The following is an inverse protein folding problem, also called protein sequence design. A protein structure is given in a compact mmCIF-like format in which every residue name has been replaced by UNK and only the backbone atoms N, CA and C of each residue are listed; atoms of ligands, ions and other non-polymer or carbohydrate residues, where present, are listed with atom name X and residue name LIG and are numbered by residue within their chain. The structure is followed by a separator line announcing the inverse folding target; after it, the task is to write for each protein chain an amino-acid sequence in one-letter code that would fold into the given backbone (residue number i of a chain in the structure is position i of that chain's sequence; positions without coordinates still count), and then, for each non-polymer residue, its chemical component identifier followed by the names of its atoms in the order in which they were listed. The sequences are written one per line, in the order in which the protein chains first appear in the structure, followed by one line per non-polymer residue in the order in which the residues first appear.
data_IF_869861915245
#
_entry.id   IF_869861915245
#
_cell.length_a   1.000
_cell.length_b   1.000
_cell.length_c   1.000
_cell.angle_alpha   90.00
_cell.angle_beta   90.00
_cell.angle_gamma   90.00
#
_symmetry.space_group_name_H-M   'P 1'
#
loop_
_entity.id
_entity.type
_entity.pdbx_description
1 polymer ?
#
# COMPACT_ATOMS: atom_id res chain seq x y z
N UNK A 1 -10.65 47.43 -29.58
CA UNK A 1 -9.95 47.09 -28.27
C UNK A 1 -10.90 46.37 -27.63
N UNK A 2 -10.24 45.40 -27.18
CA UNK A 2 -11.35 44.69 -25.87
C UNK A 2 -10.29 45.02 -24.81
N UNK A 3 -10.89 45.72 -23.84
CA UNK A 3 -10.69 46.34 -22.75
C UNK A 3 -11.19 44.85 -21.26
N UNK A 4 -10.90 44.12 -21.47
CA UNK A 4 -11.20 42.67 -21.18
C UNK A 4 -10.18 42.43 -19.61
N UNK A 5 -10.82 42.65 -18.46
CA UNK A 5 -9.56 42.03 -17.42
C UNK A 5 -9.36 40.60 -17.02
N UNK A 6 -8.82 39.44 -17.84
CA UNK A 6 -8.95 38.50 -17.16
C UNK A 6 -8.29 38.04 -15.86
N UNK A 7 -9.25 37.12 -15.02
CA UNK A 7 -8.61 36.83 -13.82
C UNK A 7 -8.22 35.51 -14.40
N UNK A 8 -7.15 35.12 -14.04
CA UNK A 8 -6.34 33.73 -14.16
C UNK A 8 -6.76 33.17 -12.61
N UNK A 9 -7.81 32.37 -12.25
CA UNK A 9 -8.33 31.41 -11.08
C UNK A 9 -7.04 30.14 -11.60
N UNK A 10 -5.92 30.25 -11.31
CA UNK A 10 -5.48 28.91 -11.44
C UNK A 10 -6.02 27.91 -9.90
N UNK A 11 -6.98 27.21 -10.50
CA UNK A 11 -6.88 26.03 -10.32
C UNK A 11 -6.07 24.95 -9.64
N UNK A 12 -5.77 25.01 -8.13
CA UNK A 12 -4.63 24.34 -7.22
C UNK A 12 -4.73 22.82 -8.23
N UNK A 13 -4.36 22.34 -9.05
CA UNK A 13 -4.52 20.95 -9.34
C UNK A 13 -4.06 20.29 -8.28
N UNK A 14 -4.68 19.65 -7.88
CA UNK A 14 -3.75 18.68 -6.85
C UNK A 14 -3.12 18.29 -6.56
N UNK A 15 -1.78 18.73 -5.90
CA UNK A 15 -0.64 17.78 -6.18
C UNK A 15 -0.93 16.82 -6.32
N UNK A 16 -1.05 16.19 -7.90
CA UNK A 16 -0.35 14.65 -7.66
C UNK A 16 0.79 14.44 -7.31
N UNK A 17 1.49 14.62 -6.07
CA UNK A 17 3.09 13.39 -5.61
C UNK A 17 2.72 12.47 -5.67
N UNK A 18 3.57 12.15 -6.79
CA UNK A 18 4.00 10.66 -7.55
C UNK A 18 3.78 9.89 -6.12
N UNK A 19 3.06 8.48 -6.46
CA UNK A 19 3.52 7.31 -5.21
C UNK A 19 5.10 7.76 -4.53
N UNK A 20 5.23 7.85 -3.41
CA UNK A 20 6.89 7.80 -2.67
C UNK A 20 7.45 6.79 -3.05
N UNK A 21 6.28 5.52 -2.82
CA UNK A 21 7.13 4.02 -3.51
C UNK A 21 5.73 3.47 -4.49
N UNK A 22 6.13 3.99 -5.99
CA UNK A 22 5.39 3.60 -6.83
C UNK A 22 5.27 2.17 -7.31
N UNK A 23 3.98 1.28 -7.61
CA UNK A 23 3.59 0.35 -7.93
C UNK A 23 3.90 -0.10 -9.56
N UNK A 24 3.26 -0.77 -10.15
CA UNK A 24 3.54 -1.16 -10.94
C UNK A 24 2.13 -0.59 -12.07
N UNK A 25 1.43 1.03 -11.38
CA UNK A 25 0.32 1.44 -11.69
C UNK A 25 -0.31 0.74 -12.58
N UNK A 26 -1.07 -0.23 -12.03
CA UNK A 26 -1.88 -1.27 -12.73
C UNK A 26 -3.50 -1.23 -11.98
N UNK A 27 -4.45 -2.27 -12.09
CA UNK A 27 -5.53 -1.93 -11.23
C UNK A 27 -6.03 -2.96 -10.28
N UNK A 28 -4.50 -2.02 -9.48
CA UNK A 28 -4.44 -2.68 -8.07
C UNK A 28 -3.91 -1.45 -6.95
N UNK A 29 -4.43 -1.32 -5.66
CA UNK A 29 -4.04 -0.38 -5.00
C UNK A 29 -4.27 -0.76 -3.74
N UNK A 30 -3.63 -0.19 -2.90
CA UNK A 30 -3.37 -0.67 -1.43
C UNK A 30 -3.58 0.96 -0.73
N UNK A 31 -4.86 0.64 -0.04
CA UNK A 31 -5.23 1.60 1.53
C UNK A 31 -5.06 1.81 2.69
N UNK A 32 -4.36 2.23 3.72
CA UNK A 32 -4.28 1.68 4.39
C UNK A 32 -4.61 2.97 5.70
N UNK A 33 -5.26 2.69 7.12
CA UNK A 33 -5.04 3.97 8.07
C UNK A 33 -4.69 3.19 9.55
N UNK A 34 -4.17 4.52 10.01
CA UNK A 34 -3.92 3.90 11.74
C UNK A 34 -4.95 4.81 11.95
N UNK A 35 -5.78 3.84 13.24
CA UNK A 35 -6.85 4.50 14.52
C UNK A 35 -8.36 4.81 13.50
N UNK A 36 -8.72 3.83 11.87
CA UNK A 36 -9.58 4.50 11.28
C UNK A 36 -10.04 3.84 10.17
N UNK A 37 -10.92 4.09 9.36
CA UNK A 37 -10.89 4.15 7.89
C UNK A 37 -9.73 4.23 7.04
N UNK A 38 -9.61 2.88 5.78
CA UNK A 38 -8.60 3.29 5.13
C UNK A 38 -8.71 4.12 4.43
N UNK A 39 -7.73 4.96 4.21
CA UNK A 39 -7.57 6.31 2.80
C UNK A 39 -6.44 6.37 2.23
N UNK A 40 -7.00 6.67 1.16
CA UNK A 40 -5.98 6.89 -0.08
C UNK A 40 -4.88 8.22 0.17
N UNK A 41 -5.04 8.97 1.21
CA UNK A 41 -4.18 10.07 1.66
C UNK A 41 -2.94 10.47 1.43
N UNK A 42 -2.32 9.12 2.01
CA UNK A 42 -0.89 9.77 2.54
C UNK A 42 0.03 8.25 2.69
N UNK A 43 1.22 8.14 1.32
CA UNK A 43 1.82 6.92 0.90
C UNK A 43 2.83 7.12 3.07
N UNK A 44 3.19 7.88 3.59
CA UNK A 44 3.38 8.18 5.10
C UNK A 44 2.76 7.99 5.85
N UNK A 45 2.91 7.40 7.01
CA UNK A 45 2.08 7.53 7.90
C UNK A 45 2.42 7.63 9.43
N UNK A 46 1.96 8.17 10.64
CA UNK A 46 3.05 7.29 11.92
C UNK A 46 1.91 6.63 12.72
N UNK A 47 2.45 5.59 13.59
CA UNK A 47 1.57 5.05 14.71
C UNK A 47 2.23 4.60 16.18
N UNK A 48 2.02 4.74 17.08
CA UNK A 48 2.36 4.24 18.23
C UNK A 48 2.08 2.73 18.80
N UNK A 49 2.83 2.16 19.33
CA UNK A 49 2.69 0.76 20.49
C UNK A 49 1.21 0.56 20.48
N UNK A 50 0.13 -0.31 20.03
CA UNK A 50 -1.12 -0.42 20.49
C UNK A 50 -2.03 0.20 20.07
N UNK A 51 -1.55 0.82 18.81
CA UNK A 51 -2.86 1.54 17.47
C UNK A 51 -3.00 0.25 16.75
N UNK A 52 -4.53 0.70 15.90
CA UNK A 52 -4.34 -0.37 14.96
C UNK A 52 -4.26 0.06 13.39
N UNK A 53 -3.36 -0.81 13.02
CA UNK A 53 -2.90 -0.59 11.64
C UNK A 53 -4.66 -1.19 10.75
N UNK A 54 -5.32 -0.51 9.50
CA UNK A 54 -5.94 -1.34 8.68
C UNK A 54 -5.26 -0.82 7.15
N UNK A 55 -5.83 -2.02 6.18
CA UNK A 55 -5.25 -2.32 5.15
C UNK A 55 -6.66 -2.98 4.27
N UNK A 56 -6.59 -2.08 3.34
CA UNK A 56 -7.22 -2.60 2.04
C UNK A 56 -7.32 -2.11 0.73
N UNK A 57 -7.20 -3.49 0.65
CA UNK A 57 -6.99 -4.03 -1.25
C UNK A 57 -8.30 -3.64 -1.84
N UNK A 58 -7.69 -2.77 -2.76
CA UNK A 58 -8.75 -2.43 -3.73
C UNK A 58 -8.34 -2.79 -4.88
N UNK A 59 -9.22 -3.21 -6.21
CA UNK A 59 -9.12 -3.77 -7.81
C UNK A 59 -10.13 -2.72 -8.62
N UNK A 60 -10.22 -1.13 -8.99
CA UNK A 60 -10.94 -0.41 -9.00
C UNK A 60 -11.77 -0.35 -10.51
N UNK A 61 -10.92 -1.35 -11.67
CA UNK A 61 -11.17 -2.19 -12.77
C UNK A 61 -11.92 -3.63 -12.46
N UNK A 62 -11.83 -4.17 -11.72
CA UNK A 62 -12.51 -5.60 -11.59
C UNK A 62 -11.21 -6.46 -11.80
N UNK A 63 -10.52 -6.43 -12.72
CA UNK A 63 -9.26 -7.07 -13.72
C UNK A 63 -9.21 -8.31 -12.62
N UNK A 64 -8.72 -8.07 -11.06
CA UNK A 64 -8.28 -8.83 -9.96
C UNK A 64 -9.11 -9.45 -9.35
N UNK A 65 -10.53 -9.64 -9.48
CA UNK A 65 -11.93 -10.70 -8.85
C UNK A 65 -11.60 -11.87 -8.89
N UNK A 66 -11.69 -12.28 -7.79
CA UNK A 66 -11.32 -14.09 -7.31
C UNK A 66 -9.38 -14.62 -7.26
N UNK A 67 -8.41 -13.34 -7.85
CA UNK A 67 -7.31 -13.46 -7.85
C UNK A 67 -6.53 -14.02 -6.09
N UNK A 68 -6.13 -14.38 -6.26
CA UNK A 68 -5.15 -14.12 -4.64
C UNK A 68 -3.71 -13.35 -4.45
N UNK A 69 -3.74 -12.39 -3.68
CA UNK A 69 -3.02 -11.50 -3.01
C UNK A 69 -2.01 -12.11 -2.55
N UNK A 70 -1.01 -11.60 -2.40
CA UNK A 70 0.01 -11.25 -1.27
C UNK A 70 -0.10 -10.06 -0.77
N UNK A 71 0.03 -9.50 0.69
CA UNK A 71 0.70 -8.45 1.41
C UNK A 71 1.67 -8.69 1.91
N UNK A 72 2.86 -8.36 1.15
CA UNK A 72 4.24 -8.19 1.58
C UNK A 72 4.23 -6.88 2.74
N UNK A 73 5.35 -7.28 3.40
CA UNK A 73 5.73 -6.32 4.74
C UNK A 73 7.42 -6.23 4.78
N UNK A 74 8.35 -5.67 4.67
CA UNK A 74 9.39 -4.91 5.07
C UNK A 74 10.04 -4.23 6.14
N UNK A 75 10.18 -4.64 7.24
CA UNK A 75 10.78 -3.92 8.64
C UNK A 75 11.77 -3.18 8.45
N UNK A 76 12.33 -2.38 8.36
CA UNK A 76 13.30 -1.74 8.62
C UNK A 76 13.76 -0.10 9.35
N UNK A 77 14.94 0.11 9.74
CA UNK A 77 14.99 1.44 10.27
C UNK A 77 14.43 2.90 9.74
N UNK A 78 13.89 3.72 10.53
CA UNK A 78 12.88 4.92 10.07
C UNK A 78 14.29 5.54 9.37
N UNK A 79 13.83 5.72 8.08
CA UNK A 79 14.56 6.87 7.42
C UNK A 79 15.43 6.37 6.66
N UNK A 80 15.67 4.80 7.07
CA UNK A 80 16.53 3.95 5.66
C UNK A 80 15.97 2.95 5.13
N UNK A 81 14.92 3.60 3.77
CA UNK A 81 13.69 2.35 3.44
C UNK A 81 14.71 1.47 2.29
N UNK A 82 14.07 0.40 2.61
CA UNK A 82 14.47 -0.83 1.65
C UNK A 82 14.84 -0.08 0.19
N UNK A 83 15.65 -0.46 -0.40
CA UNK A 83 16.38 -0.81 -2.01
C UNK A 83 15.91 -2.02 -2.82
N UNK A 84 14.37 -1.64 -3.83
CA UNK A 84 13.98 -3.17 -4.20
C UNK A 84 15.47 -3.29 -6.07
N UNK A 85 15.41 -4.44 -6.48
CA UNK A 85 16.29 -4.43 -7.53
C UNK A 85 15.30 -4.62 -8.67
N UNK A 86 13.97 -4.83 -8.46
CA UNK A 86 12.90 -4.87 -9.52
C UNK A 86 11.64 -3.58 -9.45
N UNK A 87 11.86 -3.08 -10.32
CA UNK A 87 10.78 -1.69 -10.80
C UNK A 87 9.08 -2.51 -10.47
N UNK A 88 8.80 -1.68 -9.58
CA UNK A 88 7.35 -1.81 -9.54
C UNK A 88 7.24 -2.37 -7.80
N UNK A 89 8.56 -2.63 -7.28
CA UNK A 89 8.25 -3.42 -5.95
C UNK A 89 9.09 -2.49 -5.14
N UNK A 90 8.64 -2.15 -4.01
CA UNK A 90 9.36 -1.24 -3.09
C UNK A 90 10.00 -1.68 -1.53
N UNK A 91 9.74 -3.28 -1.80
CA UNK A 91 10.18 -4.44 -1.10
C UNK A 91 11.72 -4.41 -1.03
N UNK A 92 12.75 -4.80 -0.76
CA UNK A 92 14.25 -5.76 -1.01
C UNK A 92 14.36 -7.22 -0.82
N UNK A 93 13.43 -7.63 -0.76
CA UNK A 93 13.66 -9.14 -0.51
C UNK A 93 14.17 -9.80 0.55
N UNK A 94 14.88 -8.86 1.43
CA UNK A 94 15.97 -9.08 2.43
C UNK A 94 15.01 -10.49 3.66
N UNK A 95 15.66 -11.45 4.55
CA UNK A 95 15.21 -11.94 4.92
C UNK A 95 14.07 -11.69 6.13
N UNK A 96 14.18 -10.39 6.46
CA UNK A 96 13.06 -9.67 7.22
C UNK A 96 11.79 -9.41 6.51
N UNK A 97 11.82 -9.82 5.32
CA UNK A 97 10.12 -9.71 4.34
C UNK A 97 9.34 -10.88 4.99
N UNK A 98 8.22 -10.03 5.34
CA UNK A 98 6.90 -11.05 5.64
C UNK A 98 5.70 -11.12 4.98
N UNK A 99 5.80 -12.62 4.47
CA UNK A 99 4.22 -12.63 3.31
C UNK A 99 3.22 -12.68 4.09
N UNK A 100 2.28 -11.99 3.57
CA UNK A 100 0.90 -12.63 4.09
C UNK A 100 0.06 -13.00 2.95
N UNK A 101 0.21 -14.39 2.44
CA UNK A 101 -0.71 -14.64 1.50
C UNK A 101 -2.36 -14.80 2.03
N UNK A 102 -2.91 -13.72 1.49
CA UNK A 102 -4.06 -12.95 1.66
C UNK A 102 -4.97 -14.09 0.31
N UNK A 103 -5.83 -15.09 0.49
CA UNK A 103 -6.50 -15.99 0.09
C UNK A 103 -6.49 -17.47 0.06
N UNK A 104 -5.40 -17.60 1.52
CA UNK A 104 -4.84 -19.44 1.61
C UNK A 104 -5.37 -19.21 3.23
N UNK A 105 -6.63 -19.50 3.59
CA UNK A 105 -6.84 -20.27 4.89
C UNK A 105 -6.47 -20.33 6.29
N UNK A 106 -5.20 -19.60 6.16
CA UNK A 106 -4.49 -19.76 7.19
C UNK A 106 -3.14 -18.60 7.16
N UNK A 107 -3.63 -17.54 8.44
CA UNK A 107 -2.49 -16.44 8.15
C UNK A 107 -2.03 -17.02 9.77
N UNK A 108 -0.66 -16.67 10.29
CA UNK A 108 0.06 -16.08 11.26
C UNK A 108 -0.86 -15.07 11.60
N UNK A 109 -1.56 -14.55 11.58
CA UNK A 109 -2.56 -13.36 12.55
C UNK A 109 -3.69 -13.51 12.33
N UNK A 110 -4.37 -14.42 12.56
CA UNK A 110 -5.65 -15.18 12.57
C UNK A 110 -6.60 -15.24 11.04
N UNK A 111 -7.50 -16.09 11.74
CA UNK A 111 -8.61 -16.12 10.10
C UNK A 111 -9.43 -15.08 8.93
N UNK A 112 -8.66 -15.08 8.43
CA UNK A 112 -9.47 -13.98 6.89
C UNK A 112 -10.38 -14.53 6.39
N UNK A 113 -11.55 -13.73 6.69
CA UNK A 113 -12.54 -13.90 5.74
C UNK A 113 -12.96 -13.14 4.37
N UNK A 114 -13.11 -13.73 3.47
CA UNK A 114 -12.62 -13.37 1.80
C UNK A 114 -13.94 -12.89 1.64
N UNK A 115 -14.28 -11.73 1.01
CA UNK A 115 -15.35 -11.48 -0.05
C UNK A 115 -14.71 -10.89 -1.62
N UNK A 116 -15.52 -10.76 -2.24
CA UNK A 116 -15.21 -9.93 -3.50
C UNK A 116 -14.85 -8.79 -3.07
N UNK A 117 -13.63 -7.78 -3.09
CA UNK A 117 -13.25 -7.12 -3.75
C UNK A 117 -13.85 -5.83 -3.20
N UNK A 118 -13.86 -5.08 -2.01
CA UNK A 118 -12.58 -4.87 -1.55
C UNK A 118 -12.37 -5.99 -0.22
N UNK A 119 -10.91 -6.68 -0.14
CA UNK A 119 -10.72 -7.61 1.03
C UNK A 119 -9.81 -6.44 2.14
N UNK A 120 -10.08 -6.31 3.55
CA UNK A 120 -9.87 -5.40 4.27
C UNK A 120 -9.03 -6.76 5.49
N UNK A 121 -8.01 -6.13 6.48
CA UNK A 121 -7.40 -7.03 7.55
C UNK A 121 -7.01 -5.37 8.55
N UNK A 122 -7.00 -6.03 9.78
CA UNK A 122 -6.33 -5.26 10.87
C UNK A 122 -5.49 -5.71 11.89
N UNK A 123 -4.25 -5.04 12.18
CA UNK A 123 -4.14 -5.54 13.59
C UNK A 123 -3.30 -4.50 14.24
N UNK A 124 -3.21 -4.87 15.33
CA UNK A 124 -2.62 -3.92 15.94
C UNK A 124 -1.31 -3.95 16.28
N UNK A 125 -0.70 -3.10 16.38
CA UNK A 125 1.00 -2.39 16.28
C UNK A 125 1.69 -3.07 17.88
N UNK A 126 2.35 -3.92 17.59
CA UNK A 126 3.29 -4.19 18.92
C UNK A 126 3.89 -3.56 19.70
N UNK A 127 3.71 -3.18 21.05
CA UNK A 127 4.95 -1.82 21.29
C UNK A 127 6.39 -2.55 21.06
N UNK A 128 7.01 -1.78 21.67
CA UNK A 128 8.75 -1.40 21.30
C UNK A 128 9.57 -1.34 20.08
N UNK A 129 8.95 -1.21 19.19
CA UNK A 129 9.28 -1.36 17.76
C UNK A 129 9.37 0.87 17.58
N UNK A 130 9.71 1.26 18.59
CA UNK A 130 9.69 2.90 18.18
C UNK A 130 11.16 2.91 17.49
N UNK A 131 11.47 3.80 16.37
CA UNK A 131 12.39 3.54 15.13
C UNK A 131 12.75 2.61 14.24
N UNK A 132 10.78 2.30 14.21
CA UNK A 132 10.91 1.31 12.63
C UNK A 132 10.04 1.79 12.25
N UNK A 133 10.09 0.93 10.77
CA UNK A 133 9.38 0.85 10.07
C UNK A 133 8.98 0.12 9.14
N UNK A 134 7.45 -0.02 8.53
CA UNK A 134 7.43 -0.94 7.98
C UNK A 134 6.40 -0.61 6.61
N UNK A 135 7.08 -0.99 5.51
CA UNK A 135 7.10 -0.77 3.89
C UNK A 135 5.77 -1.74 3.48
N UNK A 136 4.68 -1.44 2.97
CA UNK A 136 3.72 -2.49 2.63
C UNK A 136 3.38 -2.41 1.42
N UNK A 137 3.02 -3.63 0.76
CA UNK A 137 2.86 -3.60 -0.69
C UNK A 137 2.31 -5.04 -0.94
N UNK A 138 1.06 -4.42 -2.04
CA UNK A 138 0.32 -5.95 -2.30
C UNK A 138 0.72 -6.04 -3.81
N UNK A 139 1.08 -7.71 -3.90
CA UNK A 139 1.50 -7.81 -5.26
C UNK A 139 0.38 -9.48 -5.57
N UNK A 140 0.13 -8.80 -7.08
CA UNK A 140 -0.60 -10.03 -7.34
C UNK A 140 0.15 -10.94 -9.02
N UNK A 141 0.32 -12.34 -8.41
CA UNK A 141 0.64 -12.64 -10.30
C UNK A 141 -0.16 -13.21 -11.04
N UNK A 142 0.13 -12.19 -12.27
CA UNK A 142 -0.96 -11.94 -13.44
C UNK A 142 -0.37 -12.18 -14.68
N UNK A 143 -0.57 -12.99 -15.09
CA UNK A 143 -0.21 -12.68 -16.77
C UNK A 143 -1.03 -11.64 -17.44
N UNK A 144 -1.81 -10.98 -17.01
CA UNK A 144 -2.37 -10.10 -18.06
C UNK A 144 -1.72 -8.64 -17.55
N UNK A 145 -1.41 -8.85 -16.67
CA UNK A 145 -0.36 -7.34 -15.99
C UNK A 145 0.35 -6.42 -17.29
N UNK A 146 0.92 -5.50 -16.88
CA UNK A 146 1.70 -4.89 -18.34
C UNK A 146 2.87 -5.63 -18.79
N UNK A 147 3.80 -5.90 -17.21
CA UNK A 147 4.98 -6.70 -17.58
C UNK A 147 4.92 -8.31 -17.78
N UNK A 148 3.41 -8.96 -18.14
CA UNK A 148 3.59 -9.97 -18.16
C UNK A 148 3.70 -11.05 -16.68
N UNK A 149 3.86 -10.62 -15.78
CA UNK A 149 4.15 -11.51 -14.46
C UNK A 149 3.58 -11.17 -13.15
N UNK A 150 3.74 -9.93 -12.90
CA UNK A 150 2.61 -9.26 -12.01
C UNK A 150 2.03 -7.97 -12.00
N UNK A 151 1.20 -7.44 -10.60
CA UNK A 151 0.96 -6.44 -10.48
C UNK A 151 1.38 -6.03 -8.80
N UNK A 152 1.28 -4.89 -8.93
CA UNK A 152 1.68 -4.37 -7.42
C UNK A 152 0.86 -3.02 -7.48
N UNK A 153 0.71 -2.81 -6.06
CA UNK A 153 -0.08 -1.53 -5.34
C UNK A 153 1.45 -0.38 -5.56
N UNK A 154 0.98 1.07 -5.43
CA UNK A 154 2.00 1.87 -4.78
C UNK A 154 2.75 0.88 -3.20
N UNK A 155 3.50 1.64 -2.73
CA UNK A 155 3.47 0.72 -1.56
C UNK A 155 3.39 2.13 -0.29
N UNK A 156 3.32 1.31 0.90
CA UNK A 156 2.92 2.42 2.40
C UNK A 156 3.45 2.14 3.31
N UNK A 157 4.11 3.61 3.72
CA UNK A 157 4.86 3.17 5.16
C UNK A 157 4.50 3.33 5.94
N UNK A 158 4.37 2.84 7.48
CA UNK A 158 4.20 3.00 8.46
C UNK A 158 5.36 3.19 9.20
N UNK A 159 5.50 4.21 9.66
CA UNK A 159 6.64 5.01 10.76
C UNK A 159 5.73 4.50 12.25
N UNK A 160 6.77 3.89 12.62
CA UNK A 160 6.56 3.12 14.22
C UNK A 160 7.11 4.36 15.47
N UNK A 161 6.50 4.94 15.74
CA UNK A 161 6.88 6.24 16.97
C UNK A 161 6.80 5.65 18.39
#
# INVERSE_FOLDING_TARGET
AFNGNWVLRACVASNSTLPTYPGTAADLTLRTSVGGAPLDAADVKSATGGDFLTFEMHSPGGGLAGRGYFLVVEVFATGSPPVSPYPGIAVSGNPALTFLAVGAGASPFGPTVFGPAPTSFAFQVPQGFSGASGLFQVLVSWTGSANGIFESSDGREIQLL
#
